data_IF_437184610183
#
_entry.id   IF_437184610183
#
_cell.length_a   1.000
_cell.length_b   1.000
_cell.length_c   1.000
_cell.angle_alpha   90.00
_cell.angle_beta   90.00
_cell.angle_gamma   90.00
#
_symmetry.space_group_name_H-M   'P 1'
#
loop_
_entity.id
_entity.type
_entity.pdbx_description
1 polymer ?
#
# COMPACT_ATOMS: atom_id res chain seq x y z
N UNK A 1 -2.43 14.73 -17.39
CA UNK A 1 -3.48 14.78 -16.45
C UNK A 1 -4.87 14.60 -16.54
N UNK A 2 -5.17 14.51 -17.20
CA UNK A 2 -6.73 14.25 -17.90
C UNK A 2 -6.85 13.09 -18.98
N UNK A 3 -5.98 12.47 -20.05
CA UNK A 3 -6.29 11.91 -21.20
C UNK A 3 -6.64 10.89 -20.35
N UNK A 4 -7.75 10.01 -21.04
CA UNK A 4 -7.78 8.83 -20.67
C UNK A 4 -7.22 7.77 -21.42
N UNK A 5 -6.42 8.06 -22.53
CA UNK A 5 -5.76 6.68 -23.03
C UNK A 5 -4.10 6.80 -22.58
N UNK A 6 -3.76 7.74 -22.00
CA UNK A 6 -2.75 7.41 -21.24
C UNK A 6 -2.86 7.20 -19.87
N UNK A 7 -4.12 7.12 -19.19
CA UNK A 7 -4.42 6.27 -18.37
C UNK A 7 -4.64 4.71 -18.24
N UNK A 8 -4.97 4.57 -19.52
CA UNK A 8 -5.01 3.13 -19.96
C UNK A 8 -3.47 2.86 -20.08
N UNK A 9 -2.64 3.70 -21.08
CA UNK A 9 -1.43 2.79 -20.18
C UNK A 9 -0.71 3.21 -19.37
N UNK A 10 -1.06 3.83 -18.30
CA UNK A 10 -0.57 3.89 -16.76
C UNK A 10 -0.71 2.95 -16.26
N UNK A 11 -2.07 2.60 -16.71
CA UNK A 11 -2.41 0.75 -16.00
C UNK A 11 -1.73 -0.45 -16.70
N UNK A 12 -1.72 -0.39 -17.58
CA UNK A 12 -0.44 -1.69 -18.61
C UNK A 12 1.21 -1.47 -18.18
N UNK A 13 1.29 0.09 -18.29
CA UNK A 13 2.70 0.04 -17.81
C UNK A 13 3.51 0.38 -16.32
N UNK A 14 2.40 1.35 -16.16
CA UNK A 14 2.98 1.87 -14.55
C UNK A 14 2.57 0.74 -13.36
N UNK A 15 1.27 0.75 -13.37
CA UNK A 15 0.59 -0.04 -12.42
C UNK A 15 0.82 -1.58 -12.62
N UNK A 16 0.88 -1.89 -13.79
CA UNK A 16 1.04 -3.67 -14.10
C UNK A 16 2.29 -3.86 -13.66
N UNK A 17 3.54 -3.38 -13.49
CA UNK A 17 4.88 -3.45 -13.87
C UNK A 17 5.31 -2.93 -12.68
N UNK A 18 5.37 -2.16 -11.64
CA UNK A 18 5.52 -1.96 -10.53
C UNK A 18 5.25 -2.64 -9.33
N UNK A 19 6.46 -2.15 -8.38
CA UNK A 19 5.99 -2.79 -7.01
C UNK A 19 4.60 -1.71 -6.23
N UNK A 20 3.42 -2.02 -5.53
CA UNK A 20 2.75 -1.45 -5.55
C UNK A 20 1.71 -2.11 -3.89
N UNK A 21 1.83 -0.98 -3.04
CA UNK A 21 1.94 -1.07 -1.13
C UNK A 21 0.45 -2.27 -1.37
N UNK A 22 0.07 -2.60 -0.91
CA UNK A 22 -0.99 -3.23 -0.32
C UNK A 22 -1.10 -3.45 0.91
N UNK A 23 -0.26 -3.18 1.83
CA UNK A 23 -0.64 -3.16 3.38
C UNK A 23 0.43 -3.59 4.38
N UNK A 24 0.08 -3.32 5.46
CA UNK A 24 1.30 -3.88 6.40
C UNK A 24 0.91 -5.54 6.83
N UNK A 25 1.79 -6.59 7.19
CA UNK A 25 2.02 -7.54 7.47
C UNK A 25 1.09 -7.91 9.13
N UNK A 26 0.82 -6.81 9.74
CA UNK A 26 0.63 -6.82 11.11
C UNK A 26 -1.08 -6.82 10.74
N UNK A 27 -1.79 -6.72 9.37
CA UNK A 27 -2.89 -6.71 9.27
C UNK A 27 -3.57 -7.74 8.89
N UNK A 28 -2.63 -9.00 8.27
CA UNK A 28 -3.13 -10.44 8.46
C UNK A 28 -1.99 -11.51 9.18
N UNK A 29 -2.17 -11.55 10.25
CA UNK A 29 -0.77 -11.79 11.26
C UNK A 29 -1.13 -13.52 11.39
N UNK A 30 -2.42 -14.03 11.34
CA UNK A 30 -3.02 -15.33 11.33
C UNK A 30 -2.67 -16.28 9.89
N UNK A 31 -2.39 -17.81 9.58
CA UNK A 31 -2.90 -18.15 8.45
C UNK A 31 -4.08 -18.26 8.29
N UNK A 32 -4.93 -17.71 7.38
CA UNK A 32 -6.06 -17.68 6.31
C UNK A 32 -6.89 -15.95 6.65
N UNK A 33 -5.94 -15.63 7.34
CA UNK A 33 -6.01 -13.57 7.47
C UNK A 33 -5.78 -13.06 6.12
N UNK A 34 -7.09 -12.25 5.72
CA UNK A 34 -6.62 -11.61 4.36
C UNK A 34 -7.18 -10.25 4.47
N UNK A 35 -7.26 -9.28 3.36
CA UNK A 35 -7.38 -7.96 3.30
C UNK A 35 -7.86 -8.04 1.91
N UNK A 36 -8.79 -7.22 1.39
CA UNK A 36 -8.94 -7.05 -0.23
C UNK A 36 -8.84 -5.22 -0.25
N UNK A 37 -7.89 -5.18 -1.51
CA UNK A 37 -7.43 -3.63 -1.87
C UNK A 37 -7.47 -4.03 -3.59
N UNK A 38 -6.62 -2.98 -3.91
CA UNK A 38 -6.55 -2.82 -5.49
C UNK A 38 -4.89 -2.88 -5.52
N UNK A 39 -4.64 -3.27 -6.69
CA UNK A 39 -3.52 -3.25 -7.51
C UNK A 39 -4.00 -2.29 -9.10
N UNK A 40 -3.46 -0.90 -9.05
CA UNK A 40 -4.17 -0.32 -10.06
C UNK A 40 -5.71 -0.17 -9.79
N UNK A 41 -6.21 -0.49 -11.26
CA UNK A 41 -8.06 -0.86 -10.53
C UNK A 41 -8.28 -2.35 -10.54
N UNK A 42 -7.21 -3.14 -10.56
CA UNK A 42 -7.83 -4.38 -10.49
C UNK A 42 -7.73 -4.61 -8.53
N UNK A 43 -9.11 -5.56 -8.63
CA UNK A 43 -9.01 -5.89 -7.05
C UNK A 43 -8.32 -6.98 -6.76
N UNK A 44 -7.97 -7.05 -5.69
CA UNK A 44 -7.20 -8.06 -5.17
C UNK A 44 -6.80 -9.05 -3.90
N UNK A 45 -7.31 -10.03 -3.71
CA UNK A 45 -6.90 -10.47 -2.15
C UNK A 45 -5.58 -10.63 -1.58
N UNK A 46 -4.98 -10.60 -0.59
CA UNK A 46 -4.37 -10.75 0.22
C UNK A 46 -4.33 -11.53 1.26
N UNK A 47 -4.00 -12.53 0.93
CA UNK A 47 -3.95 -13.60 2.64
C UNK A 47 -2.44 -14.11 2.82
N UNK A 48 -2.45 -14.25 4.46
CA UNK A 48 -1.46 -14.93 5.29
C UNK A 48 -1.93 -16.43 4.95
N UNK A 49 -0.85 -17.35 4.51
CA UNK A 49 -0.66 -18.56 4.22
C UNK A 49 0.10 -19.33 5.31
N UNK A 50 -0.22 -20.70 5.30
CA UNK A 50 0.16 -21.75 6.62
C UNK A 50 1.27 -21.43 7.10
N UNK A 51 2.60 -21.50 5.95
CA UNK A 51 3.24 -21.21 6.04
C UNK A 51 4.37 -19.71 6.55
N UNK A 52 3.24 -18.86 7.01
CA UNK A 52 3.75 -17.89 6.99
C UNK A 52 3.29 -16.47 5.85
N UNK A 53 3.77 -17.26 4.60
CA UNK A 53 4.10 -16.89 3.35
C UNK A 53 2.80 -15.92 3.01
N UNK A 54 3.11 -14.51 2.27
CA UNK A 54 1.57 -14.24 1.68
C UNK A 54 1.48 -14.65 -0.08
N UNK A 55 0.47 -14.71 0.38
CA UNK A 55 -0.58 -14.55 -1.43
C UNK A 55 -1.48 -13.41 -1.60
N UNK A 56 -1.01 -12.96 -3.25
CA UNK A 56 -1.75 -12.12 -3.78
C UNK A 56 -2.10 -13.03 -4.85
N UNK A 57 -3.77 -12.71 -5.26
CA UNK A 57 -4.45 -12.76 -6.44
C UNK A 57 -5.36 -12.29 -6.82
N UNK A 58 -6.08 -12.51 -7.96
CA UNK A 58 -6.32 -11.09 -8.73
C UNK A 58 -7.93 -11.98 -8.23
N UNK A 59 -8.42 -10.96 -7.59
CA UNK A 59 -10.35 -10.95 -6.82
C UNK A 59 -11.44 -11.29 -8.26
N UNK A 60 -11.09 -12.01 -9.21
CA UNK A 60 -11.92 -12.08 -9.73
C UNK A 60 -11.95 -14.08 -10.61
N UNK A 61 -13.18 -14.45 -10.06
CA UNK A 61 -13.33 -15.86 -10.37
C UNK A 61 -13.02 -15.79 -12.20
N UNK A 62 -12.05 -16.78 -13.11
CA UNK A 62 -11.87 -16.94 -14.49
C UNK A 62 -13.19 -17.38 -14.27
N UNK A 63 -13.70 -18.24 -14.09
CA UNK A 63 -15.42 -18.70 -14.87
C UNK A 63 -15.83 -17.56 -15.60
N UNK A 64 -16.61 -16.32 -14.97
CA UNK A 64 -17.46 -15.28 -15.13
C UNK A 64 -17.44 -14.50 -14.86
N UNK A 65 -15.94 -14.15 -14.46
CA UNK A 65 -15.74 -12.89 -13.38
C UNK A 65 -16.12 -12.27 -12.82
N UNK A 66 -16.79 -13.19 -11.42
CA UNK A 66 -17.61 -12.76 -9.98
C UNK A 66 -16.61 -12.62 -9.04
N UNK A 67 -16.61 -11.58 -8.26
CA UNK A 67 -15.65 -11.19 -7.18
C UNK A 67 -15.43 -12.37 -6.34
N UNK A 68 -14.46 -12.93 -6.30
CA UNK A 68 -13.98 -14.32 -4.98
C UNK A 68 -14.06 -13.91 -3.57
N UNK A 69 -13.81 -13.10 -3.17
CA UNK A 69 -13.61 -12.52 -1.88
C UNK A 69 -14.32 -11.51 -1.86
N UNK A 70 -15.73 -11.57 -0.97
CA UNK A 70 -16.30 -9.85 -1.10
C UNK A 70 -16.48 -9.04 0.31
N UNK A 71 -15.23 -9.24 1.55
CA UNK A 71 -15.38 -8.59 2.76
C UNK A 71 -13.96 -7.72 2.32
N UNK A 72 -13.90 -6.60 3.42
CA UNK A 72 -12.74 -5.87 3.34
C UNK A 72 -11.35 -6.48 3.99
N UNK A 73 -11.87 -7.48 4.59
CA UNK A 73 -11.62 -8.37 5.78
C UNK A 73 -11.76 -9.54 6.64
N UNK A 74 -10.93 -10.64 6.86
CA UNK A 74 -11.44 -11.60 7.67
C UNK A 74 -10.57 -12.76 7.93
N UNK A 75 -10.81 -13.38 8.33
CA UNK A 75 -10.41 -14.91 8.00
C UNK A 75 -10.85 -16.14 7.30
N UNK A 76 -10.17 -16.85 6.82
CA UNK A 76 -10.86 -17.82 5.63
C UNK A 76 -10.11 -19.25 5.92
N UNK A 77 -10.54 -20.52 5.74
CA UNK A 77 -10.23 -21.64 5.47
C UNK A 77 -10.05 -22.26 3.73
N UNK A 78 -11.17 -21.01 3.16
CA UNK A 78 -10.90 -21.02 1.43
C UNK A 78 -11.39 -20.28 1.21
N UNK A 79 -12.08 -20.21 -0.44
CA UNK A 79 -12.78 -18.78 -0.90
C UNK A 79 -13.60 -19.71 -1.52
N UNK A 80 -15.30 -19.14 -2.22
CA UNK A 80 -16.10 -19.73 -2.97
C UNK A 80 -16.32 -18.43 -3.68
N UNK A 81 -16.71 -18.59 -5.20
CA UNK A 81 -17.18 -18.03 -5.83
C UNK A 81 -18.69 -18.03 -5.74
N UNK A 82 -19.48 -16.96 -5.23
CA UNK A 82 -20.49 -17.10 -5.06
C UNK A 82 -21.64 -17.48 -6.51
N UNK A 83 -21.08 -17.03 -7.41
CA UNK A 83 -21.90 -17.29 -8.71
C UNK A 83 -22.22 -18.78 -9.08
N UNK A 84 -20.77 -19.38 -9.53
CA UNK A 84 -21.29 -20.50 -9.61
C UNK A 84 -20.69 -22.14 -9.00
N UNK A 85 -19.94 -21.69 -7.48
CA UNK A 85 -19.30 -22.84 -6.76
C UNK A 85 -18.01 -22.71 -6.98
N UNK A 86 -17.31 -22.94 -7.99
CA UNK A 86 -16.01 -22.49 -7.97
C UNK A 86 -15.36 -22.69 -6.44
N UNK A 87 -14.62 -23.46 -5.90
CA UNK A 87 -13.82 -22.90 -4.55
C UNK A 87 -12.36 -23.43 -4.72
N UNK A 88 -12.05 -22.28 -4.04
CA UNK A 88 -10.20 -22.01 -4.11
C UNK A 88 -9.74 -22.56 -2.80
N UNK A 89 -8.06 -22.56 -2.24
CA UNK A 89 -7.69 -22.03 -1.22
C UNK A 89 -7.31 -21.21 -0.92
N UNK A 90 -6.58 -20.52 -0.04
CA UNK A 90 -6.15 -19.48 0.98
C UNK A 90 -5.31 -18.73 -0.53
N UNK A 91 -4.84 -19.57 -1.21
CA UNK A 91 -3.27 -19.31 -1.94
C UNK A 91 -4.39 -18.76 -3.68
N UNK A 92 -5.63 -18.96 -3.75
CA UNK A 92 -6.59 -18.55 -4.87
C UNK A 92 -6.32 -19.74 -5.82
N UNK A 93 -5.26 -20.79 -5.61
CA UNK A 93 -5.69 -22.15 -6.34
C UNK A 93 -7.00 -22.94 -6.58
N UNK A 94 -7.71 -23.05 -8.19
CA UNK A 94 -8.85 -23.72 -8.19
C UNK A 94 -8.43 -25.05 -7.69
N UNK A 95 -9.63 -25.31 -6.75
CA UNK A 95 -9.15 -26.85 -5.96
C UNK A 95 -10.56 -27.56 -6.18
N UNK A 96 -12.06 -27.09 -6.51
CA UNK A 96 -13.03 -27.55 -6.70
C UNK A 96 -13.84 -26.65 -7.59
N UNK A 97 -14.60 -27.68 -8.95
CA UNK A 97 -15.68 -27.10 -9.70
C UNK A 97 -16.94 -28.39 -8.97
N UNK A 98 -17.84 -27.46 -9.04
CA UNK A 98 -19.16 -28.44 -9.12
C UNK A 98 -19.41 -28.76 -10.59
N UNK A 99 -19.80 -30.37 -10.55
CA UNK A 99 -20.39 -31.48 -11.70
C UNK A 99 -18.91 -31.56 -12.81
N UNK A 100 -17.56 -31.50 -12.12
CA UNK A 100 -16.15 -31.89 -12.31
C UNK A 100 -16.02 -32.37 -13.64
N UNK A 101 -16.84 -34.12 -13.03
CA UNK A 101 -16.79 -35.22 -13.61
C UNK A 101 -17.52 -35.28 -15.12
N UNK A 102 -18.30 -34.29 -14.88
CA UNK A 102 -19.75 -34.53 -15.73
C UNK A 102 -19.68 -33.07 -16.79
N UNK A 103 -18.90 -32.02 -17.01
CA UNK A 103 -18.85 -31.04 -17.44
C UNK A 103 -17.99 -30.09 -17.77
N UNK A 104 -16.87 -30.93 -16.79
CA UNK A 104 -15.29 -30.23 -16.88
C UNK A 104 -14.07 -31.42 -16.60
N UNK A 105 -14.45 -32.36 -17.60
CA UNK A 105 -13.52 -33.73 -16.79
C UNK A 105 -12.38 -33.37 -17.48
N UNK A 106 -11.82 -32.43 -18.41
CA UNK A 106 -10.42 -32.43 -18.96
C UNK A 106 -9.79 -30.66 -18.66
N UNK A 107 -10.71 -30.06 -17.17
CA UNK A 107 -10.50 -28.59 -17.10
C UNK A 107 -9.10 -28.73 -16.21
N UNK A 108 -7.54 -28.18 -16.68
CA UNK A 108 -7.03 -27.75 -16.50
C UNK A 108 -6.73 -26.08 -14.92
N UNK A 109 -7.31 -26.93 -13.54
CA UNK A 109 -7.22 -26.04 -12.58
C UNK A 109 -6.27 -24.91 -12.17
N UNK A 110 -5.18 -25.26 -12.91
CA UNK A 110 -3.95 -24.48 -12.55
C UNK A 110 -4.10 -23.22 -13.27
N UNK A 111 -4.38 -23.57 -14.48
CA UNK A 111 -4.12 -22.55 -15.73
C UNK A 111 -5.74 -21.47 -15.43
N UNK A 112 -6.71 -21.87 -14.94
CA UNK A 112 -7.89 -21.58 -14.37
C UNK A 112 -8.03 -21.04 -13.23
N UNK A 113 -7.02 -20.90 -12.23
CA UNK A 113 -6.88 -20.55 -11.59
C UNK A 113 -6.68 -18.54 -11.57
N UNK A 114 -7.07 -17.61 -11.04
CA UNK A 114 -6.88 -16.36 -10.74
C UNK A 114 -5.35 -15.76 -11.26
N UNK A 115 -5.09 -15.09 -11.32
CA UNK A 115 -3.51 -14.38 -11.79
C UNK A 115 -3.40 -14.18 -10.54
N UNK A 116 -1.80 -14.44 -10.22
CA UNK A 116 -1.43 -14.38 -9.02
C UNK A 116 -0.35 -13.24 -9.50
N UNK A 117 0.00 -12.35 -8.26
CA UNK A 117 0.88 -11.42 -8.10
C UNK A 117 2.15 -11.44 -7.47
N UNK A 118 3.69 -11.38 -7.96
CA UNK A 118 4.50 -11.23 -6.96
C UNK A 118 4.62 -11.06 -5.68
N UNK A 119 5.28 -11.31 -4.57
CA UNK A 119 4.98 -10.62 -3.26
C UNK A 119 6.37 -10.46 -2.54
N UNK A 120 6.87 -9.36 -2.15
CA UNK A 120 7.47 -9.06 -1.20
C UNK A 120 7.30 -8.13 0.04
N UNK A 121 7.87 -8.15 0.89
CA UNK A 121 8.04 -7.62 1.96
C UNK A 121 8.79 -6.51 2.06
N UNK A 122 8.49 -5.42 3.10
CA UNK A 122 9.83 -4.41 3.06
C UNK A 122 9.80 -4.12 4.74
N UNK A 123 10.65 -4.63 5.71
CA UNK A 123 10.20 -4.14 6.96
C UNK A 123 8.62 -4.11 7.59
N UNK A 124 7.98 -4.79 7.01
CA UNK A 124 6.39 -4.93 7.67
C UNK A 124 5.61 -4.28 6.80
N UNK A 125 5.79 -3.48 5.50
CA UNK A 125 5.10 -3.14 4.44
C UNK A 125 4.86 -4.40 3.53
N UNK A 126 3.98 -4.54 2.80
CA UNK A 126 3.41 -5.69 1.96
C UNK A 126 3.49 -5.22 0.62
N UNK A 127 4.18 -5.43 -0.73
CA UNK A 127 4.43 -4.87 -2.07
C UNK A 127 4.06 -6.24 -3.12
N UNK A 128 3.67 -5.92 -3.73
CA UNK A 128 3.26 -7.09 -4.89
C UNK A 128 3.27 -6.20 -6.53
N UNK A 129 3.79 -7.18 -7.37
CA UNK A 129 3.96 -6.93 -8.67
C UNK A 129 3.39 -8.06 -9.80
N UNK A 130 2.59 -7.74 -10.72
CA UNK A 130 1.99 -8.59 -11.78
C UNK A 130 3.54 -9.21 -12.81
N UNK A 131 4.47 -8.18 -12.46
CA UNK A 131 5.56 -8.58 -13.73
C UNK A 131 6.66 -9.62 -13.30
N UNK A 132 6.55 -10.33 -14.10
CA UNK A 132 7.94 -11.92 -13.34
C UNK A 132 8.87 -11.28 -13.95
N UNK A 133 9.41 -10.44 -14.38
CA UNK A 133 10.61 -10.13 -15.28
C UNK A 133 11.07 -9.02 -14.67
N UNK A 134 10.27 -8.06 -13.72
CA UNK A 134 10.60 -6.86 -13.02
C UNK A 134 11.73 -7.27 -11.85
N UNK A 135 12.88 -5.97 -11.74
CA UNK A 135 13.71 -6.56 -10.82
C UNK A 135 12.64 -6.50 -9.31
N UNK A 136 13.24 -7.35 -8.09
CA UNK A 136 13.24 -7.85 -7.16
C UNK A 136 12.63 -6.24 -6.30
N UNK A 137 12.05 -6.09 -5.40
CA UNK A 137 11.85 -5.24 -4.55
C UNK A 137 12.78 -4.89 -3.64
N UNK A 138 13.62 -5.37 -3.48
CA UNK A 138 15.27 -4.15 -2.77
C UNK A 138 15.74 -3.97 -3.71
N UNK A 139 16.11 -4.28 -4.91
CA UNK A 139 16.62 -3.66 -6.36
C UNK A 139 15.40 -2.65 -6.30
N UNK A 140 14.41 -2.42 -7.04
CA UNK A 140 12.96 -1.23 -6.89
C UNK A 140 13.23 -0.42 -6.13
N UNK A 141 13.14 -0.76 -4.86
CA UNK A 141 13.27 0.38 -3.77
C UNK A 141 15.03 1.43 -3.82
N UNK A 142 16.00 0.00 -4.02
CA UNK A 142 17.46 1.16 -3.93
C UNK A 142 17.80 1.73 -3.04
N UNK A 143 18.65 2.88 -3.49
CA UNK A 143 18.90 3.56 -1.92
C UNK A 143 17.39 4.31 -1.08
N UNK A 144 16.20 4.74 -1.65
CA UNK A 144 15.22 4.78 -1.32
C UNK A 144 14.92 4.01 0.35
N UNK A 145 15.33 2.70 0.05
CA UNK A 145 15.32 1.72 1.77
C UNK A 145 16.02 2.96 2.65
N UNK A 146 17.07 3.80 2.56
CA UNK A 146 17.71 4.49 3.66
C UNK A 146 17.03 5.58 4.10
N UNK A 147 15.33 5.95 3.56
CA UNK A 147 14.93 7.27 3.96
C UNK A 147 13.67 6.37 4.78
N UNK A 148 13.07 5.02 3.83
CA UNK A 148 11.80 4.38 4.85
C UNK A 148 12.46 3.66 5.89
N UNK A 149 13.88 3.49 6.00
CA UNK A 149 14.05 3.37 7.34
C UNK A 149 13.95 4.36 8.59
N UNK A 150 14.09 5.63 8.36
CA UNK A 150 13.86 6.34 9.29
C UNK A 150 12.49 6.06 10.06
N UNK A 151 11.85 5.65 9.26
CA UNK A 151 10.14 5.17 9.87
C UNK A 151 9.82 4.01 10.39
N UNK A 152 10.84 2.98 9.40
CA UNK A 152 10.34 1.23 9.15
C UNK A 152 11.54 0.74 10.26
N UNK A 153 12.84 1.52 10.88
CA UNK A 153 13.28 0.41 11.16
C UNK A 153 14.26 1.29 12.08
N UNK A 154 13.46 2.37 13.08
CA UNK A 154 13.95 2.54 14.38
C UNK A 154 13.84 1.80 15.73
N UNK A 155 13.93 0.90 15.79
CA UNK A 155 14.16 -0.17 16.90
C UNK A 155 13.77 -1.74 16.37
N UNK A 156 14.47 -2.66 16.48
CA UNK A 156 14.21 -4.49 16.36
C UNK A 156 12.99 -4.51 16.70
N UNK A 157 11.82 -4.34 17.21
CA UNK A 157 10.83 -4.54 17.34
C UNK A 157 9.79 -4.29 15.75
N UNK A 158 10.38 -3.41 14.86
CA UNK A 158 9.97 -3.43 13.86
C UNK A 158 8.76 -2.29 14.08
N UNK A 159 7.53 -2.25 13.15
CA UNK A 159 6.74 -1.54 13.29
C UNK A 159 5.72 -2.35 13.40
N UNK A 160 4.21 -1.69 13.89
CA UNK A 160 3.09 -2.84 13.58
C UNK A 160 1.79 -1.35 12.57
N UNK A 161 0.84 -1.73 11.70
CA UNK A 161 -0.31 -1.18 12.16
C UNK A 161 -1.46 -0.65 13.17
N UNK A 162 -1.74 0.34 13.38
CA UNK A 162 -3.04 0.35 14.34
C UNK A 162 -4.27 -0.19 13.55
N UNK A 163 -5.50 -1.40 13.98
CA UNK A 163 -6.10 -1.68 13.25
C UNK A 163 -6.98 -0.66 12.69
N UNK A 164 -7.32 -0.57 11.23
CA UNK A 164 -8.44 0.22 10.74
C UNK A 164 -7.97 1.12 9.42
N UNK A 165 -8.26 0.85 8.34
CA UNK A 165 -7.87 1.63 7.26
C UNK A 165 -9.17 2.56 7.32
N UNK A 166 -8.54 3.98 6.85
CA UNK A 166 -9.34 4.92 6.44
C UNK A 166 -9.58 4.79 4.60
N UNK A 167 -10.59 4.53 4.00
CA UNK A 167 -11.08 4.82 2.81
C UNK A 167 -12.16 5.72 2.54
N UNK A 168 -11.36 6.79 1.61
CA UNK A 168 -12.08 8.06 0.86
C UNK A 168 -12.22 8.15 -0.90
N UNK A 169 -12.69 9.34 -1.46
CA UNK A 169 -12.57 9.20 -2.66
C UNK A 169 -12.00 10.49 -2.91
N UNK A 170 -11.41 11.23 -3.83
CA UNK A 170 -10.75 12.26 -3.80
C UNK A 170 -11.10 12.32 -5.14
N UNK A 171 -11.31 13.22 -6.31
CA UNK A 171 -11.68 12.98 -7.71
C UNK A 171 -10.53 14.74 -8.45
N UNK A 172 -9.39 13.85 -8.16
CA UNK A 172 -8.07 13.98 -8.68
C UNK A 172 -6.97 13.03 -9.54
N UNK A 173 -6.55 13.52 -10.32
CA UNK A 173 -5.84 12.46 -11.02
C UNK A 173 -4.16 12.19 -9.74
N UNK A 174 -4.08 10.84 -9.78
CA UNK A 174 -3.28 10.24 -8.47
C UNK A 174 -1.50 10.53 -8.56
N UNK A 175 -1.48 11.04 -9.54
CA UNK A 175 -0.02 12.07 -10.12
C UNK A 175 0.23 13.11 -9.17
N UNK A 176 -0.83 13.85 -8.85
CA UNK A 176 -1.07 15.00 -7.43
C UNK A 176 -0.73 14.81 -6.30
N UNK A 177 -1.02 13.25 -5.96
CA UNK A 177 -0.88 12.83 -4.41
C UNK A 177 0.64 12.36 -4.68
N UNK A 178 0.99 11.50 -5.57
CA UNK A 178 2.24 11.25 -5.72
C UNK A 178 3.66 11.78 -6.00
N UNK A 179 3.34 13.04 -6.53
CA UNK A 179 4.07 13.88 -6.14
C UNK A 179 4.16 14.97 -4.76
N UNK A 180 3.52 15.40 -4.27
CA UNK A 180 3.19 15.67 -3.18
C UNK A 180 3.71 15.35 -2.41
N UNK A 181 3.41 14.09 -1.95
CA UNK A 181 4.13 13.61 -0.94
C UNK A 181 5.94 12.89 -1.42
N UNK A 182 6.25 13.02 -2.67
CA UNK A 182 7.57 12.79 -3.24
C UNK A 182 8.54 14.38 -2.87
N UNK A 183 8.04 15.10 -3.33
CA UNK A 183 8.77 16.13 -2.92
C UNK A 183 8.04 17.80 -2.65
N UNK A 184 6.90 17.90 -2.25
CA UNK A 184 6.15 18.83 -2.14
C UNK A 184 6.11 19.60 -0.82
N UNK A 185 7.36 19.32 -0.39
CA UNK A 185 7.36 20.24 0.94
C UNK A 185 6.78 21.58 1.16
N UNK A 186 7.17 21.98 0.28
CA UNK A 186 6.57 23.87 -0.32
C UNK A 186 5.44 23.94 0.14
N UNK A 187 4.31 23.50 -0.36
CA UNK A 187 3.03 23.34 -0.02
C UNK A 187 2.94 23.40 1.68
N UNK A 188 3.66 22.77 2.35
CA UNK A 188 3.27 22.62 3.92
C UNK A 188 3.85 24.02 4.32
N UNK A 189 5.15 24.72 4.03
CA UNK A 189 5.96 25.69 4.69
C UNK A 189 5.19 26.85 3.94
N UNK A 190 4.48 27.06 3.17
CA UNK A 190 3.51 28.40 2.39
C UNK A 190 1.76 28.41 3.32
N UNK A 191 1.49 28.37 1.82
CA UNK A 191 -0.03 28.55 2.48
C UNK A 191 -1.18 27.54 2.75
N UNK A 192 -0.87 26.30 2.68
CA UNK A 192 -2.25 25.01 2.30
C UNK A 192 -2.70 24.81 3.81
N UNK A 193 -1.74 24.82 4.33
CA UNK A 193 -1.96 24.20 6.23
C UNK A 193 -2.01 25.02 6.84
N UNK A 194 -1.69 26.12 6.77
CA UNK A 194 -1.29 27.47 7.96
C UNK A 194 -3.20 27.53 9.05
N UNK A 195 -4.03 27.08 8.25
CA UNK A 195 -4.95 26.93 9.45
C UNK A 195 -4.94 25.19 10.25
N UNK A 196 -4.73 24.56 9.96
CA UNK A 196 -3.91 23.09 10.44
C UNK A 196 -3.17 23.32 11.68
N UNK A 197 -2.02 24.13 11.04
CA UNK A 197 -0.63 24.55 12.31
C UNK A 197 -1.21 25.30 13.20
N UNK A 198 -2.44 25.89 12.95
CA UNK A 198 -3.05 26.97 13.89
C UNK A 198 -4.05 26.47 14.81
N UNK A 199 -4.50 25.19 14.22
CA UNK A 199 -5.52 24.41 15.45
C UNK A 199 -4.44 23.66 16.41
N UNK A 200 -3.36 22.84 15.80
CA UNK A 200 -2.57 22.62 17.13
C UNK A 200 -1.61 23.27 17.49
N UNK A 201 -1.75 24.67 17.82
CA UNK A 201 -1.26 25.56 18.53
C UNK A 201 -2.24 25.55 19.98
N UNK A 202 -1.19 25.84 21.07
CA UNK A 202 -2.01 26.39 22.55
C UNK A 202 -2.47 27.63 22.39
N UNK A 203 -3.66 27.94 22.83
CA UNK A 203 -4.07 29.01 23.28
C UNK A 203 -3.57 29.94 23.32
N UNK A 204 -2.77 30.09 23.64
CA UNK A 204 -1.48 31.32 24.20
C UNK A 204 -0.68 31.36 22.47
N UNK A 205 -0.82 30.82 21.82
CA UNK A 205 0.33 31.58 20.76
C UNK A 205 -0.29 31.52 19.58
N UNK A 206 0.46 32.63 18.77
CA UNK A 206 -0.07 32.88 17.20
C UNK A 206 0.91 32.31 15.98
N UNK A 207 -0.16 32.27 15.26
CA UNK A 207 0.97 32.10 13.56
C UNK A 207 1.82 32.75 13.52
N UNK A 208 1.97 33.57 13.90
CA UNK A 208 3.12 34.65 13.89
C UNK A 208 4.16 34.65 14.90
N UNK A 209 4.16 33.95 15.53
CA UNK A 209 5.28 33.17 16.67
C UNK A 209 6.00 31.85 16.10
N UNK A 210 4.78 31.49 15.22
CA UNK A 210 5.82 30.37 14.73
C UNK A 210 6.67 30.51 13.45
N UNK A 211 7.66 30.53 13.60
CA UNK A 211 8.54 30.63 11.99
C UNK A 211 8.62 29.25 11.69
N UNK A 212 8.15 29.15 10.05
CA UNK A 212 8.34 27.95 9.35
C UNK A 212 9.75 26.95 9.65
N UNK A 213 10.17 26.01 9.83
CA UNK A 213 11.17 25.44 9.48
C UNK A 213 11.91 25.65 8.17
N UNK A 214 12.97 26.38 7.75
CA UNK A 214 13.44 26.30 6.94
C UNK A 214 14.52 25.56 6.59
N UNK A 215 15.25 25.06 7.46
CA UNK A 215 16.71 24.36 7.17
C UNK A 215 16.09 22.73 7.37
N UNK A 216 16.30 22.14 5.85
CA UNK A 216 16.03 21.12 5.28
C UNK A 216 16.81 19.91 4.16
N UNK A 217 16.65 19.05 4.21
CA UNK A 217 16.93 18.19 3.12
C UNK A 217 15.82 17.76 2.28
N UNK A 218 16.38 17.50 0.40
CA UNK A 218 15.53 16.44 -0.47
C UNK A 218 16.08 15.89 -0.87
N UNK A 219 15.64 14.66 -1.27
CA UNK A 219 16.21 12.96 -1.90
C UNK A 219 15.49 13.22 -3.11
N UNK A 220 16.30 12.91 -3.99
CA UNK A 220 16.00 12.14 -5.11
C UNK A 220 16.53 11.15 -5.80
N UNK A 221 15.74 9.91 -5.96
CA UNK A 221 16.70 8.57 -5.82
C UNK A 221 17.18 8.57 -7.74
N UNK A 222 18.18 7.93 -7.79
CA UNK A 222 19.09 7.66 -8.60
C UNK A 222 18.49 6.79 -9.75
N UNK A 223 17.46 6.11 -9.50
CA UNK A 223 16.47 5.84 -10.51
C UNK A 223 14.68 5.64 -9.88
N UNK A 224 14.04 5.02 -11.06
CA UNK A 224 12.61 4.87 -9.93
C UNK A 224 11.52 5.74 -9.62
N UNK A 225 12.31 6.83 -9.78
CA UNK A 225 11.54 8.06 -9.85
C UNK A 225 10.94 8.19 -7.90
N UNK A 226 11.71 7.71 -7.33
CA UNK A 226 11.44 7.88 -5.16
C UNK A 226 11.88 8.79 -5.08
N UNK A 227 11.26 10.27 -4.25
CA UNK A 227 11.88 10.93 -3.27
C UNK A 227 10.92 11.65 -2.12
N UNK A 228 11.83 11.82 -1.17
CA UNK A 228 11.85 12.22 0.23
C UNK A 228 12.26 13.75 0.65
N UNK A 229 11.42 14.83 1.53
CA UNK A 229 12.10 15.50 2.30
C UNK A 229 11.95 15.67 3.36
N UNK A 230 12.75 16.27 3.97
CA UNK A 230 12.56 16.42 5.90
C UNK A 230 12.95 17.49 5.89
N UNK A 231 12.72 18.33 6.84
CA UNK A 231 13.10 19.78 8.40
C UNK A 231 14.33 19.05 8.90
N UNK A 232 15.43 19.57 9.36
CA UNK A 232 16.58 19.29 10.40
C UNK A 232 16.54 20.14 11.42
N UNK A 233 16.56 19.51 12.48
CA UNK A 233 16.72 20.09 14.04
C UNK A 233 15.74 21.24 14.43
N UNK A 234 14.71 22.02 13.83
CA UNK A 234 13.54 22.51 14.04
C UNK A 234 12.44 22.02 14.26
N UNK A 235 11.45 21.65 15.28
CA UNK A 235 10.69 20.67 16.08
C UNK A 235 9.67 20.84 15.30
N UNK A 236 9.39 22.94 14.84
CA UNK A 236 7.97 23.28 14.79
C UNK A 236 6.96 22.98 14.28
N UNK A 237 6.99 22.86 13.15
CA UNK A 237 5.94 21.73 12.15
C UNK A 237 5.60 20.83 12.89
N UNK A 238 6.47 19.71 13.59
CA UNK A 238 6.42 18.27 14.11
C UNK A 238 5.42 18.79 15.50
N UNK A 239 5.67 19.71 16.08
CA UNK A 239 5.19 19.97 17.19
C UNK A 239 3.57 20.10 17.37
N UNK A 240 3.50 21.01 15.95
CA UNK A 240 1.87 21.41 15.81
C UNK A 240 1.15 20.24 14.89
N UNK A 241 1.82 19.38 14.63
CA UNK A 241 1.09 18.37 13.67
C UNK A 241 0.84 17.20 14.79
N UNK A 242 2.05 17.26 15.49
CA UNK A 242 1.77 15.69 16.42
C UNK A 242 1.63 16.33 18.13
N UNK A 243 1.73 17.24 18.01
CA UNK A 243 1.54 17.60 19.73
C UNK A 243 3.00 17.29 20.18
N UNK A 244 3.41 17.45 21.57
CA UNK A 244 4.57 17.74 22.18
C UNK A 244 4.94 15.84 22.47
N UNK A 245 3.95 15.07 22.73
CA UNK A 245 3.98 13.73 23.40
C UNK A 245 4.59 13.03 22.74
N UNK A 246 4.26 12.94 21.46
CA UNK A 246 4.93 12.31 20.42
C UNK A 246 6.47 12.65 19.42
N UNK A 247 6.57 14.02 19.78
CA UNK A 247 7.60 15.23 18.96
C UNK A 247 8.68 14.84 19.86
N UNK A 248 8.46 14.49 21.53
CA UNK A 248 9.29 14.04 22.56
C UNK A 248 10.20 12.60 22.05
N UNK A 249 9.00 11.82 22.00
CA UNK A 249 8.99 10.71 21.51
C UNK A 249 10.00 10.00 20.56
N UNK A 250 10.46 10.84 19.46
CA UNK A 250 10.93 11.13 17.97
C UNK A 250 12.38 11.85 18.18
N UNK A 251 12.69 12.60 18.63
CA UNK A 251 13.45 13.94 19.20
C UNK A 251 14.54 13.80 20.11
N UNK A 252 13.72 12.94 21.15
CA UNK A 252 14.66 13.28 22.48
C UNK A 252 14.99 11.49 22.53
N UNK A 253 16.53 11.41 22.91
CA UNK A 253 17.31 9.89 23.11
C UNK A 253 16.91 9.52 24.48
#
# INVERSE_FOLDING_TARGET
ITDEDLYQLELERVFARSWLLLGHETQIRKPGDYITTYMGEDPVVVVRQKDASIAVFLNQCRHRGMRICRADAGNAKAFTCSYHGWAYDTAGNLVNVPYEAESFACLNKKEWSPLKARVETYKGLIFANWDENAVDLDTYLGEAKFYMDHMLDRTEAGTEAIPGVQKWVIPCNWKFAAEQFCSDMYHAGTTSHLSGILAGLPEDLEMADLAPPTVGKQYRASWGGHGSGFYVGDPNLMLAIMGPKVTSYLTEE
#
